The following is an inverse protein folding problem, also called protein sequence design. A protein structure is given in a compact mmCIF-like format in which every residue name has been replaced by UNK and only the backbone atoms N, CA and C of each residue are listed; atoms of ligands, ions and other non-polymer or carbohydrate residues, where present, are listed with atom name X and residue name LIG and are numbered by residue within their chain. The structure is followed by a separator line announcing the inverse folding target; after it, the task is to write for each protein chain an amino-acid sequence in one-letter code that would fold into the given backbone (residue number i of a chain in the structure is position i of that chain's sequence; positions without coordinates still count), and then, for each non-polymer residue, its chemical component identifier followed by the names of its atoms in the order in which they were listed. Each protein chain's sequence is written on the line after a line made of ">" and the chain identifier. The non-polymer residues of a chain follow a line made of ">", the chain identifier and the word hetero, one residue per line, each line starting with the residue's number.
data_IF_362217852485
#
_entry.id   IF_362217852485
#
_cell.length_a   1.000
_cell.length_b   1.000
_cell.length_c   1.000
_cell.angle_alpha   90.00
_cell.angle_beta   90.00
_cell.angle_gamma   90.00
#
_symmetry.space_group_name_H-M   'P 1'
#
loop_
_entity.id
_entity.type
_entity.pdbx_description
1 polymer ?
#
# COMPACT_ATOMS: atom_id res chain seq x y z
N UNK A 1 -12.25 -7.12 -12.15
CA UNK A 1 -11.25 -6.18 -11.88
C UNK A 1 -9.97 -6.19 -11.98
N UNK A 2 -9.37 -5.25 -12.06
CA UNK A 2 -7.79 -5.09 -12.13
C UNK A 2 -7.23 -5.01 -11.16
N UNK A 3 -6.46 -5.46 -10.89
CA UNK A 3 -5.43 -5.27 -9.45
C UNK A 3 -3.50 -4.72 -9.98
N UNK A 4 -3.59 -3.71 -9.57
CA UNK A 4 -2.24 -3.40 -9.71
C UNK A 4 -1.37 -3.68 -8.35
N UNK A 5 -0.23 -4.96 -8.49
CA UNK A 5 0.69 -5.44 -7.07
C UNK A 5 2.38 -4.95 -8.12
N UNK A 6 3.02 -4.59 -6.41
CA UNK A 6 4.67 -4.05 -6.78
C UNK A 6 5.25 -5.60 -7.21
N UNK A 7 4.58 -6.63 -6.33
CA UNK A 7 5.58 -7.78 -6.64
C UNK A 7 4.81 -8.81 -6.29
N UNK A 8 5.33 -9.91 -6.37
CA UNK A 8 4.42 -11.40 -6.10
C UNK A 8 5.65 -12.08 -5.27
N UNK A 9 6.27 -11.94 -5.21
CA UNK A 9 7.37 -12.38 -4.55
C UNK A 9 7.29 -12.07 -2.82
N UNK A 10 6.62 -11.32 -2.31
CA UNK A 10 6.19 -10.36 -0.92
C UNK A 10 5.13 -11.67 -0.21
N UNK A 11 5.02 -12.29 0.38
CA UNK A 11 4.37 -13.22 1.04
C UNK A 11 2.93 -12.08 1.30
N UNK A 12 3.13 -10.76 1.89
CA UNK A 12 2.40 -9.89 2.37
C UNK A 12 0.90 -9.69 0.85
N UNK A 13 1.76 -9.50 -0.11
CA UNK A 13 1.17 -8.93 -1.53
C UNK A 13 0.52 -10.22 -1.72
N UNK A 14 0.74 -11.71 -1.40
CA UNK A 14 0.29 -12.87 -2.17
C UNK A 14 -0.78 -13.25 -1.33
N UNK A 15 -0.48 -12.61 -0.01
CA UNK A 15 -1.61 -13.52 0.95
C UNK A 15 -2.92 -11.73 0.82
N UNK A 16 -2.67 -10.84 0.24
CA UNK A 16 -3.50 -9.42 -0.20
C UNK A 16 -4.50 -9.98 -1.16
N UNK A 17 -3.55 -10.14 -2.33
CA UNK A 17 -3.90 -10.83 -3.66
C UNK A 17 -5.03 -12.02 -3.49
N UNK A 18 -5.03 -12.91 -2.36
CA UNK A 18 -5.73 -14.44 -1.94
C UNK A 18 -6.96 -13.94 -1.50
N UNK A 19 -7.05 -12.90 -0.35
CA UNK A 19 -7.91 -11.99 0.11
C UNK A 19 -9.05 -11.41 -1.05
N UNK A 20 -8.47 -10.80 -1.76
CA UNK A 20 -9.41 -9.73 -3.18
C UNK A 20 -9.89 -10.94 -3.59
N UNK A 21 -9.33 -12.17 -4.13
CA UNK A 21 -9.62 -13.08 -5.18
C UNK A 21 -10.79 -13.89 -4.67
N UNK A 22 -10.39 -14.18 -3.59
CA UNK A 22 -11.52 -15.18 -2.69
C UNK A 22 -13.07 -14.63 -2.78
N UNK A 23 -12.65 -13.26 -2.32
CA UNK A 23 -14.33 -11.95 -2.36
C UNK A 23 -14.59 -11.54 -3.99
N UNK A 24 -13.95 -11.64 -4.97
CA UNK A 24 -14.12 -11.41 -6.43
C UNK A 24 -14.72 -12.47 -7.00
N UNK A 25 -14.16 -13.73 -6.61
CA UNK A 25 -15.11 -15.02 -7.01
C UNK A 25 -16.54 -15.34 -6.41
N UNK A 26 -16.19 -15.13 -5.11
CA UNK A 26 -17.69 -15.07 -4.47
C UNK A 26 -19.02 -14.10 -4.91
N UNK A 27 -18.44 -13.19 -5.76
CA UNK A 27 -19.42 -11.84 -5.86
C UNK A 27 -19.44 -12.34 -7.70
N UNK A 28 -18.37 -13.30 -8.12
CA UNK A 28 -18.76 -13.46 -9.81
C UNK A 28 -17.83 -12.61 -10.37
N UNK A 29 -16.94 -12.15 -9.87
CA UNK A 29 -15.72 -11.23 -10.65
C UNK A 29 -14.53 -11.83 -10.71
N UNK A 30 -14.25 -11.47 -12.27
CA UNK A 30 -12.47 -11.92 -12.48
C UNK A 30 -11.38 -11.03 -12.01
N UNK A 31 -10.36 -11.66 -11.84
CA UNK A 31 -9.50 -10.62 -11.07
C UNK A 31 -8.25 -10.97 -12.29
N UNK A 32 -7.72 -9.87 -12.69
CA UNK A 32 -6.34 -9.68 -13.39
C UNK A 32 -5.32 -8.96 -12.59
N UNK A 33 -4.14 -9.44 -12.75
CA UNK A 33 -3.28 -8.73 -11.82
C UNK A 33 -2.41 -8.12 -12.74
N UNK A 34 -1.97 -7.12 -12.60
CA UNK A 34 -0.90 -6.19 -12.85
C UNK A 34 0.29 -6.10 -11.80
N UNK A 35 1.58 -7.06 -12.20
CA UNK A 35 2.20 -6.98 -11.32
C UNK A 35 3.84 -6.29 -12.12
N UNK A 36 3.52 -4.48 -11.24
CA UNK A 36 4.08 -3.44 -11.83
C UNK A 36 5.71 -3.85 -11.27
N UNK A 37 6.37 -4.44 -10.84
CA UNK A 37 7.98 -4.77 -10.10
C UNK A 37 8.36 -3.58 -10.13
N UNK A 38 7.23 -2.66 -9.47
CA UNK A 38 8.20 -1.22 -8.97
C UNK A 38 8.47 -0.01 -10.40
N UNK A 39 8.23 -0.73 -11.35
CA UNK A 39 9.06 -0.41 -12.48
C UNK A 39 7.87 0.56 -13.36
N UNK A 40 8.17 2.14 -13.31
CA UNK A 40 7.16 2.67 -14.15
C UNK A 40 7.00 2.28 -15.21
N UNK A 41 7.60 1.98 -16.39
CA UNK A 41 7.35 1.44 -17.74
C UNK A 41 6.46 0.55 -17.69
N UNK A 42 6.69 -0.55 -16.81
CA UNK A 42 5.54 -1.53 -16.65
C UNK A 42 4.28 -1.03 -15.96
N UNK A 43 4.13 -0.41 -14.98
CA UNK A 43 3.08 0.31 -14.61
C UNK A 43 1.97 1.05 -15.77
N UNK A 44 3.25 2.37 -16.41
CA UNK A 44 2.49 2.88 -17.74
C UNK A 44 1.86 1.65 -18.56
N UNK A 45 2.42 0.79 -19.22
CA UNK A 45 1.83 -0.37 -20.11
C UNK A 45 0.57 -0.82 -19.71
N UNK A 46 0.55 -1.35 -18.26
CA UNK A 46 -0.57 -1.55 -17.83
C UNK A 46 -1.61 -0.37 -17.58
N UNK A 47 -1.52 0.19 -17.34
CA UNK A 47 -2.12 1.71 -17.78
C UNK A 47 -2.98 1.95 -19.14
N UNK A 48 -2.45 1.81 -19.95
CA UNK A 48 -2.81 1.91 -21.10
C UNK A 48 -3.93 0.71 -21.33
N UNK A 49 -3.41 -0.52 -21.04
CA UNK A 49 -3.78 -1.97 -21.23
C UNK A 49 -5.61 -1.57 -20.72
N UNK A 50 -5.64 -0.96 -19.37
CA UNK A 50 -7.08 -0.87 -18.70
C UNK A 50 -8.00 -0.07 -19.39
N UNK A 51 -7.82 0.69 -20.59
CA UNK A 51 -8.26 1.16 -21.78
C UNK A 51 -9.00 0.53 -22.75
N UNK A 52 -8.20 -0.91 -23.06
CA UNK A 52 -8.96 -2.32 -23.79
C UNK A 52 -9.59 -2.78 -22.95
N UNK A 53 -9.27 -3.16 -21.39
CA UNK A 53 -10.03 -4.36 -20.50
C UNK A 53 -11.55 -3.53 -19.76
N UNK A 54 -11.20 -2.38 -19.83
CA UNK A 54 -12.57 -1.70 -19.52
C UNK A 54 -12.90 -2.70 -18.16
N UNK A 55 -12.08 -2.58 -17.22
CA UNK A 55 -12.41 -3.32 -15.69
C UNK A 55 -14.10 -2.61 -14.88
N UNK A 56 -14.94 -3.44 -14.53
CA UNK A 56 -15.70 -2.84 -13.51
C UNK A 56 -15.18 -2.20 -11.96
N UNK A 57 -13.85 -2.12 -11.55
CA UNK A 57 -12.98 -1.99 -11.01
C UNK A 57 -11.48 -1.84 -10.79
N UNK A 58 -10.79 -0.92 -10.26
CA UNK A 58 -9.41 -1.35 -10.22
C UNK A 58 -9.33 -1.20 -8.80
N UNK A 59 -7.98 -1.57 -7.92
CA UNK A 59 -7.56 -2.04 -7.07
C UNK A 59 -5.87 -1.97 -6.93
N UNK A 60 -5.22 -0.53 -6.64
CA UNK A 60 -3.86 -0.27 -5.96
C UNK A 60 -3.04 -1.13 -4.67
N UNK A 61 -2.63 -2.01 -4.80
CA UNK A 61 -1.85 -2.37 -3.68
C UNK A 61 -0.87 -1.61 -2.89
N UNK A 62 -0.54 -0.91 -3.31
CA UNK A 62 0.27 0.34 -3.22
C UNK A 62 0.36 1.64 -3.53
N UNK A 63 1.13 2.58 -3.27
CA UNK A 63 0.60 4.34 -4.34
C UNK A 63 0.96 3.94 -5.60
N UNK A 64 0.38 4.28 -6.47
CA UNK A 64 0.86 4.25 -8.03
C UNK A 64 2.65 5.05 -8.39
N UNK A 65 3.24 5.18 -9.19
CA UNK A 65 4.55 5.72 -9.51
C UNK A 65 4.02 7.23 -9.55
N UNK A 66 4.73 8.21 -8.92
CA UNK A 66 4.17 9.83 -8.72
C UNK A 66 4.18 10.46 -10.05
N UNK A 67 4.66 10.29 -11.06
CA UNK A 67 4.43 10.06 -12.61
C UNK A 67 2.81 9.67 -12.93
N UNK A 68 2.28 8.59 -12.59
CA UNK A 68 0.97 8.39 -12.92
C UNK A 68 -0.38 8.93 -12.03
N UNK A 69 0.40 9.46 -10.75
CA UNK A 69 -0.62 9.73 -9.32
C UNK A 69 -2.22 10.37 -9.76
N UNK A 70 -1.32 11.25 -11.10
CA UNK A 70 -2.96 12.54 -11.82
C UNK A 70 -3.48 11.84 -12.54
N UNK A 71 -3.01 10.59 -13.07
CA UNK A 71 -3.60 10.13 -14.54
C UNK A 71 -4.71 8.39 -13.77
N UNK A 72 -4.15 8.24 -12.23
CA UNK A 72 -4.90 7.40 -11.80
C UNK A 72 -6.13 7.92 -10.61
N UNK A 73 -5.78 8.99 -10.45
CA UNK A 73 -7.47 10.38 -9.97
C UNK A 73 -8.00 10.68 -10.93
N UNK A 74 -7.71 10.54 -12.25
CA UNK A 74 -8.30 10.89 -13.28
C UNK A 74 -9.23 9.53 -13.85
N UNK A 75 -8.62 8.31 -13.40
CA UNK A 75 -9.54 7.03 -14.31
C UNK A 75 -10.13 7.14 -12.88
N UNK A 76 -10.09 7.29 -11.55
CA UNK A 76 -10.97 6.93 -10.52
C UNK A 76 -12.50 7.89 -10.83
N UNK A 77 -12.40 8.65 -11.32
CA UNK A 77 -13.74 9.22 -12.02
C UNK A 77 -14.47 8.25 -12.74
N UNK A 78 -14.03 7.62 -13.54
CA UNK A 78 -14.46 6.97 -14.98
C UNK A 78 -14.71 5.46 -14.27
N UNK A 79 -13.88 4.96 -13.00
CA UNK A 79 -13.84 3.26 -12.87
C UNK A 79 -13.51 3.57 -11.52
N UNK A 80 -14.72 2.87 -10.42
CA UNK A 80 -14.04 2.61 -9.05
C UNK A 80 -13.11 2.01 -8.65
N UNK A 81 -12.13 2.81 -7.93
CA UNK A 81 -11.03 2.51 -7.77
C UNK A 81 -10.82 2.87 -6.33
N UNK A 82 -10.12 2.14 -5.78
CA UNK A 82 -9.36 2.04 -4.08
C UNK A 82 -7.80 1.92 -3.76
N UNK A 83 -6.95 2.39 -3.32
CA UNK A 83 -5.55 2.32 -3.25
C UNK A 83 -5.33 1.52 -1.80
N UNK A 84 -4.90 0.72 -1.39
CA UNK A 84 -4.33 0.49 -0.52
C UNK A 84 -3.24 0.92 0.02
N UNK A 85 -3.07 1.42 1.56
CA UNK A 85 -1.61 2.29 1.70
C UNK A 85 -1.18 3.46 0.89
N UNK A 86 -2.54 4.14 0.94
CA UNK A 86 -2.12 5.58 0.22
C UNK A 86 -1.72 6.53 0.61
N UNK A 87 -0.55 7.48 0.02
CA UNK A 87 0.31 8.42 1.11
C UNK A 87 -0.84 9.27 1.37
N UNK A 88 -1.53 10.22 0.57
CA UNK A 88 -2.31 11.14 0.82
C UNK A 88 -3.56 11.21 1.16
N UNK A 89 -4.23 11.83 1.69
CA UNK A 89 -5.56 11.77 1.65
C UNK A 89 -6.34 12.42 0.61
N UNK A 90 -6.14 12.03 -0.45
CA UNK A 90 -7.15 12.36 -1.84
C UNK A 90 -8.65 12.19 -1.27
N UNK A 91 -9.26 13.19 -1.83
CA UNK A 91 -10.67 13.48 -1.79
C UNK A 91 -11.03 12.90 -2.81
N UNK A 92 -10.47 12.30 -4.16
CA UNK A 92 -11.01 12.24 -4.93
C UNK A 92 -10.83 10.07 -5.27
N UNK A 93 -10.60 9.79 -4.35
CA UNK A 93 -10.09 8.42 -5.01
C UNK A 93 -9.89 7.55 -3.25
N UNK A 94 -10.76 6.34 -3.28
CA UNK A 94 -11.30 5.67 -2.29
C UNK A 94 -10.06 4.95 -1.33
N UNK A 95 -9.86 5.37 -0.12
CA UNK A 95 -8.08 4.57 0.10
C UNK A 95 -8.28 3.58 1.52
N UNK A 96 -7.65 2.60 1.42
CA UNK A 96 -7.76 1.65 2.95
C UNK A 96 -6.25 1.61 3.66
N UNK A 97 -5.78 2.53 4.19
CA UNK A 97 -4.95 3.03 5.23
C UNK A 97 -4.21 2.35 6.08
N UNK A 98 -3.12 1.90 6.86
CA UNK A 98 -2.88 1.18 8.65
C UNK A 98 -2.64 2.70 9.33
N UNK A 99 -2.39 3.14 10.10
CA UNK A 99 -1.81 3.73 10.97
C UNK A 99 -0.18 3.14 11.77
N UNK A 100 0.11 4.05 10.39
CA UNK A 100 1.77 3.60 10.70
C UNK A 100 2.53 3.31 12.08
N UNK A 101 2.25 5.12 12.33
CA UNK A 101 2.56 5.85 13.65
C UNK A 101 2.49 5.38 14.82
N UNK A 102 0.56 5.08 14.66
CA UNK A 102 0.04 3.85 15.90
C UNK A 102 0.83 2.54 16.02
N UNK A 103 1.48 1.58 15.40
CA UNK A 103 2.01 0.77 14.51
C UNK A 103 3.20 0.69 15.14
N UNK A 104 4.23 1.63 14.76
CA UNK A 104 5.17 2.17 15.57
C UNK A 104 4.94 1.93 17.20
N UNK A 105 4.51 3.59 17.74
CA UNK A 105 4.45 3.25 19.24
C UNK A 105 3.43 2.29 19.90
N UNK A 106 3.01 1.06 19.31
CA UNK A 106 2.22 -0.21 20.02
C UNK A 106 3.84 -1.42 19.92
N UNK A 107 4.95 -0.95 19.08
CA UNK A 107 5.74 -2.61 19.03
C UNK A 107 6.67 -1.41 20.04
N UNK A 108 7.29 -0.09 20.25
CA UNK A 108 7.81 0.56 21.40
C UNK A 108 7.16 0.23 22.53
N UNK A 109 6.18 0.79 22.50
CA UNK A 109 5.44 0.03 24.22
C UNK A 109 5.80 -1.68 24.71
N UNK A 110 5.34 -2.10 23.40
CA UNK A 110 5.69 -3.67 23.89
C UNK A 110 6.94 -3.66 24.65
N UNK A 111 7.80 -3.37 24.01
CA UNK A 111 9.42 -3.71 24.49
C UNK A 111 9.80 -3.12 25.43
N UNK A 112 9.29 -1.76 26.13
CA UNK A 112 9.02 -0.87 27.22
C UNK A 112 8.28 -1.83 28.24
N UNK A 113 7.07 -2.36 28.03
CA UNK A 113 6.26 -2.43 28.94
C UNK A 113 7.19 -4.27 29.63
N UNK A 114 8.00 -5.02 28.60
CA UNK A 114 8.56 -5.94 29.49
C UNK A 114 10.04 -5.51 29.76
N UNK A 115 10.43 -4.38 29.68
CA UNK A 115 11.64 -4.16 30.80
C UNK A 115 12.57 -3.66 29.59
N UNK A 116 12.23 -3.86 27.89
CA UNK A 116 13.95 -3.47 27.28
C UNK A 116 13.85 -1.81 27.12
N UNK A 117 14.87 -1.34 27.39
CA UNK A 117 15.90 0.07 27.45
C UNK A 117 16.36 0.51 26.17
N UNK A 118 17.51 -0.62 25.78
CA UNK A 118 18.08 -0.97 24.67
C UNK A 118 17.74 -1.26 23.67
N UNK A 119 16.74 -0.60 22.49
CA UNK A 119 16.44 -1.25 21.40
C UNK A 119 16.88 -0.70 20.17
N UNK A 120 17.01 -1.86 19.08
CA UNK A 120 17.11 -1.39 17.65
C UNK A 120 16.10 -1.53 16.65
N UNK A 121 16.38 -0.74 15.90
CA UNK A 121 15.14 -0.51 14.75
C UNK A 121 15.66 -0.96 13.44
N UNK A 122 15.66 -2.34 12.98
CA UNK A 122 16.26 -2.55 11.75
C UNK A 122 14.93 -2.55 10.48
N UNK A 123 15.78 -1.61 9.89
CA UNK A 123 15.18 -1.43 8.41
C UNK A 123 15.68 -0.78 7.20
N UNK A 124 15.53 -1.44 6.05
CA UNK A 124 16.00 -1.04 4.55
C UNK A 124 16.46 0.54 4.48
N UNK A 125 17.28 0.90 3.93
CA UNK A 125 17.25 2.34 3.77
C UNK A 125 16.04 3.40 3.53
N UNK A 126 16.08 4.45 4.08
CA UNK A 126 14.91 5.13 3.96
C UNK A 126 14.95 6.16 2.79
N UNK A 127 13.82 5.99 1.89
CA UNK A 127 13.39 6.93 0.58
C UNK A 127 12.33 6.92 0.76
N UNK A 128 12.23 8.79 -0.26
CA UNK A 128 10.91 9.23 -0.21
C UNK A 128 9.36 8.49 -1.00
N UNK A 129 9.71 7.55 -1.41
CA UNK A 129 8.78 6.65 -1.81
C UNK A 129 7.88 5.20 -0.41
N UNK A 130 8.91 5.75 0.75
CA UNK A 130 8.64 4.33 2.30
C UNK A 130 8.16 5.73 2.97
N UNK A 131 7.19 6.36 3.07
CA UNK A 131 6.71 6.92 4.18
C UNK A 131 6.10 6.48 4.86
N UNK A 132 5.18 5.27 5.00
CA UNK A 132 4.46 4.37 6.10
C UNK A 132 5.85 3.75 6.85
N UNK A 133 7.12 3.48 6.17
CA UNK A 133 7.65 3.19 7.22
C UNK A 133 8.94 4.18 7.88
N UNK A 134 8.86 5.57 7.21
CA UNK A 134 9.11 6.51 7.94
C UNK A 134 8.10 6.93 9.04
N UNK A 135 6.97 6.89 8.80
CA UNK A 135 5.61 7.46 10.29
C UNK A 135 6.00 5.83 11.42
N UNK A 136 5.95 4.84 10.97
CA UNK A 136 6.43 3.80 11.95
C UNK A 136 7.34 4.08 12.37
N UNK A 137 8.88 4.33 12.19
CA UNK A 137 10.14 4.53 12.82
C UNK A 137 9.44 5.89 13.72
N UNK A 138 9.05 7.17 13.10
CA UNK A 138 8.80 8.15 13.97
C UNK A 138 7.77 7.86 15.42
N UNK A 139 6.64 6.70 15.13
CA UNK A 139 5.87 6.13 16.32
C UNK A 139 6.95 5.90 16.74
N UNK A 140 7.53 4.53 16.34
CA UNK A 140 8.46 4.17 17.98
C UNK A 140 9.44 4.94 18.39
N UNK A 141 10.32 5.75 17.55
CA UNK A 141 11.01 6.89 18.42
C UNK A 141 10.15 7.79 18.97
N UNK A 142 9.09 8.13 18.81
CA UNK A 142 8.53 8.95 19.59
C UNK A 142 8.02 8.56 20.92
N UNK A 143 7.77 7.21 20.83
CA UNK A 143 7.04 6.48 21.97
C UNK A 143 8.35 6.37 23.12
N UNK A 144 9.46 5.64 22.60
CA UNK A 144 10.49 5.29 23.57
C UNK A 144 10.93 7.34 24.17
N UNK A 145 11.17 8.28 23.47
CA UNK A 145 10.97 9.37 23.79
C UNK A 145 10.48 9.75 25.14
N UNK A 146 8.83 9.47 24.81
CA UNK A 146 7.65 10.29 25.49
C UNK A 146 8.15 8.93 27.15
N UNK A 147 8.08 7.54 27.55
CA UNK A 147 8.19 6.78 27.97
C UNK A 147 9.28 5.90 28.66
N UNK A 148 10.35 6.02 27.84
CA UNK A 148 11.62 5.27 28.24
C UNK A 148 12.80 6.12 28.97
#
# INVERSE_FOLDING_TARGET
>A
IVVFCPTLTSPYYVLLLQGIEAVANEKGYGVFICNTQRDAVLEEKYLRMIRTIQPQGIIYTCNPHPDFQKKVEEMAREVPLVIISNKEKTTTVDAINQDNTMVGRLMARHLLDLGHRDVAFITPPLTRRQWQRSRRIDGFVKELKEKG
#
